data_IF_399792463093
#
_entry.id   IF_399792463093
#
_cell.length_a   1.000
_cell.length_b   1.000
_cell.length_c   1.000
_cell.angle_alpha   90.00
_cell.angle_beta   90.00
_cell.angle_gamma   90.00
#
_symmetry.space_group_name_H-M   'P 1'
#
loop_
_entity.id
_entity.type
_entity.pdbx_description
1 polymer ?
#
# COMPACT_ATOMS: atom_id res chain seq x y z
N UNK A 1 15.12 6.35 18.09
CA UNK A 1 14.68 7.18 17.12
C UNK A 1 13.76 7.28 16.08
N UNK A 2 12.73 7.44 16.21
CA UNK A 2 11.49 7.50 15.37
C UNK A 2 11.48 8.01 13.95
N UNK A 3 12.11 7.57 12.99
CA UNK A 3 12.25 7.81 11.72
C UNK A 3 10.87 8.83 11.40
N UNK A 4 10.94 9.57 10.76
CA UNK A 4 9.59 9.96 10.10
C UNK A 4 8.89 9.04 9.14
N UNK A 5 7.79 8.78 9.39
CA UNK A 5 7.01 8.02 8.53
C UNK A 5 7.27 8.46 6.74
N UNK A 6 8.18 7.64 6.51
CA UNK A 6 7.95 8.36 4.74
C UNK A 6 7.37 8.92 3.87
N UNK A 7 6.80 10.82 3.87
CA UNK A 7 5.63 10.75 2.94
C UNK A 7 5.25 9.48 1.94
N UNK A 8 6.20 8.49 1.18
CA UNK A 8 5.25 7.38 0.29
C UNK A 8 4.49 6.58 0.99
N UNK A 9 4.87 6.10 2.70
CA UNK A 9 4.08 5.04 3.15
C UNK A 9 3.06 5.72 3.62
N UNK A 10 2.74 7.11 3.76
CA UNK A 10 1.58 7.77 4.37
C UNK A 10 0.86 8.00 3.14
N UNK A 11 1.54 7.94 1.80
CA UNK A 11 -0.01 7.92 1.02
C UNK A 11 0.29 6.73 0.50
N UNK A 12 0.74 5.45 0.51
CA UNK A 12 0.36 3.97 0.18
C UNK A 12 -0.93 4.03 0.85
N UNK A 13 -0.48 3.77 2.35
CA UNK A 13 -1.51 3.73 3.13
C UNK A 13 -3.03 4.12 2.93
N UNK A 14 -3.43 5.67 2.47
CA UNK A 14 -4.20 6.32 2.32
C UNK A 14 -4.80 5.88 0.69
N UNK A 15 -4.10 5.43 -0.23
CA UNK A 15 -4.33 4.79 -1.49
C UNK A 15 -4.80 3.61 -1.26
N UNK A 16 -4.42 2.45 -0.59
CA UNK A 16 -4.80 1.34 -0.18
C UNK A 16 -6.20 1.05 0.91
N UNK A 17 -6.24 2.28 1.55
CA UNK A 17 -7.76 2.33 2.50
C UNK A 17 -8.30 2.65 1.61
N UNK A 18 -8.83 3.63 0.87
CA UNK A 18 -9.29 4.07 -0.16
C UNK A 18 -9.81 2.44 -1.26
N UNK A 19 -8.80 2.42 -1.78
CA UNK A 19 -8.79 1.28 -2.76
C UNK A 19 -9.61 -0.26 -2.15
N UNK A 20 -9.58 -0.39 -0.91
CA UNK A 20 -9.98 -1.21 -0.09
C UNK A 20 -11.37 -1.23 0.46
N UNK A 21 -11.64 -0.24 0.37
CA UNK A 21 -12.83 0.51 0.97
C UNK A 21 -14.02 -0.35 -0.56
N UNK A 22 -14.08 -0.57 -1.29
CA UNK A 22 -14.36 -1.39 -2.35
C UNK A 22 -14.77 -2.43 -2.82
N UNK A 23 -13.74 -3.35 -2.53
CA UNK A 23 -12.53 -5.14 -2.72
C UNK A 23 -12.62 -5.95 -1.58
N UNK A 24 -12.91 -6.95 -1.72
CA UNK A 24 -13.05 -7.97 -0.66
C UNK A 24 -11.33 -8.46 0.04
N UNK A 25 -10.76 -8.28 -1.16
CA UNK A 25 -9.50 -8.59 -1.45
C UNK A 25 -8.35 -7.35 -1.40
N UNK A 26 -6.75 -7.41 -1.06
CA UNK A 26 -6.68 -6.07 -1.28
C UNK A 26 -5.95 -6.48 -2.81
N UNK A 27 -6.00 -5.98 -3.77
CA UNK A 27 -5.41 -5.75 -5.16
C UNK A 27 -3.86 -5.42 -5.22
N UNK A 28 -3.57 -5.01 -4.31
CA UNK A 28 -2.26 -5.11 -4.20
C UNK A 28 -1.03 -5.62 -2.96
N UNK A 29 -0.61 -6.21 -4.26
CA UNK A 29 0.55 -7.28 -3.40
C UNK A 29 1.93 -6.58 -3.16
N UNK A 30 2.22 -6.32 -1.88
CA UNK A 30 3.74 -6.47 -1.67
C UNK A 30 4.77 -7.43 -2.46
N UNK A 31 5.83 -7.20 -3.31
CA UNK A 31 6.93 -7.94 -3.44
C UNK A 31 7.72 -7.62 -2.62
N UNK A 32 8.49 -8.95 -1.40
CA UNK A 32 9.41 -8.32 -1.08
C UNK A 32 10.85 -7.99 -1.89
N UNK A 33 11.61 -7.25 -1.94
CA UNK A 33 12.66 -6.67 -2.23
C UNK A 33 12.58 -5.89 -3.66
N UNK A 34 10.96 -5.75 -4.34
CA UNK A 34 10.78 -5.18 -5.36
C UNK A 34 9.98 -4.07 -5.87
N UNK A 35 9.02 -4.20 -4.67
CA UNK A 35 8.21 -3.61 -4.88
C UNK A 35 6.33 -3.49 -4.60
N UNK A 36 5.42 -3.06 -5.59
CA UNK A 36 4.46 -3.32 -5.33
C UNK A 36 3.66 -3.80 -6.61
N UNK A 37 2.57 -4.78 -6.55
CA UNK A 37 1.83 -5.87 -8.17
C UNK A 37 0.63 -5.38 -7.86
N UNK A 38 -0.20 -5.11 -8.81
CA UNK A 38 -1.82 -4.96 -9.11
C UNK A 38 -2.05 -6.07 -9.62
N UNK A 39 -2.77 -6.94 -8.99
CA UNK A 39 -3.25 -8.44 -9.31
C UNK A 39 -5.15 -8.10 -9.58
N UNK A 40 -5.68 -8.21 -10.91
CA UNK A 40 -6.83 -8.03 -11.35
C UNK A 40 -7.70 -9.19 -10.67
#
# INVERSE_FOLDING_TARGET
>A
MCSPPHVVDMYIHSLLDKLDQGFSRPRIKTVHGVGYNIEA
#
